data_IF_206648565400
#
_entry.id   IF_206648565400
#
_cell.length_a   1.000
_cell.length_b   1.000
_cell.length_c   1.000
_cell.angle_alpha   90.00
_cell.angle_beta   90.00
_cell.angle_gamma   90.00
#
_symmetry.space_group_name_H-M   'P 1'
#
loop_
_entity.id
_entity.type
_entity.pdbx_description
1 polymer ?
#
# COMPACT_ATOMS: atom_id res chain seq x y z
N UNK A 1 14.85 13.69 9.87
CA UNK A 1 13.76 14.01 10.41
C UNK A 1 12.82 13.39 9.29
N UNK A 2 12.35 12.09 9.58
CA UNK A 2 11.15 10.99 8.74
C UNK A 2 9.94 12.06 9.04
N UNK A 3 9.28 12.61 8.05
CA UNK A 3 7.99 13.07 8.42
C UNK A 3 6.68 12.43 9.21
N UNK A 4 5.61 13.10 8.70
CA UNK A 4 3.97 12.19 8.67
C UNK A 4 4.29 11.07 7.93
N UNK A 5 5.60 9.76 7.91
CA UNK A 5 5.53 8.51 6.86
C UNK A 5 5.66 7.61 7.71
N UNK A 6 5.23 6.74 7.34
CA UNK A 6 5.21 5.22 7.25
C UNK A 6 5.68 4.22 5.74
N UNK A 7 6.89 3.45 6.24
CA UNK A 7 6.91 2.25 5.22
C UNK A 7 6.48 1.03 5.83
N UNK A 8 5.27 0.02 4.75
CA UNK A 8 5.11 -1.40 5.21
C UNK A 8 5.53 -2.07 4.38
N UNK A 9 5.72 -3.26 4.65
CA UNK A 9 6.06 -4.40 3.94
C UNK A 9 5.40 -5.27 4.62
N UNK A 10 4.92 -6.06 3.80
CA UNK A 10 3.99 -7.40 4.03
C UNK A 10 4.19 -8.15 2.75
N UNK A 11 3.75 -9.17 3.03
CA UNK A 11 3.54 -10.24 2.38
C UNK A 11 1.85 -10.93 1.94
N UNK A 12 1.11 -10.61 1.27
CA UNK A 12 -0.60 -10.56 1.06
C UNK A 12 -0.47 -11.85 0.52
N UNK A 13 -0.96 -12.93 1.08
CA UNK A 13 -1.98 -14.20 0.15
C UNK A 13 -3.15 -13.84 -0.39
N UNK A 14 -3.07 -13.33 -1.20
CA UNK A 14 -4.29 -13.15 -2.41
C UNK A 14 -5.28 -14.34 -2.81
N UNK A 15 -5.90 -14.72 -2.69
CA UNK A 15 -7.13 -16.04 -2.98
C UNK A 15 -7.52 -15.24 -4.74
N UNK A 16 -7.35 -16.07 -5.90
CA UNK A 16 -7.62 -15.84 -7.29
C UNK A 16 -8.44 -17.17 -7.40
N UNK A 17 -9.62 -17.35 -8.02
CA UNK A 17 -10.18 -18.18 -7.99
C UNK A 17 -10.13 -19.73 -7.15
N UNK A 18 -9.02 -20.88 -7.55
CA UNK A 18 -8.69 -21.89 -6.98
C UNK A 18 -7.57 -21.98 -6.46
N UNK A 19 -6.65 -20.60 -6.68
CA UNK A 19 -5.23 -20.70 -5.96
C UNK A 19 -5.12 -19.74 -4.90
N UNK A 20 -4.28 -19.28 -4.22
CA UNK A 20 -3.45 -18.76 -3.43
C UNK A 20 -2.09 -17.69 -3.92
N UNK A 21 -2.42 -16.40 -4.30
CA UNK A 21 -1.14 -15.91 -4.66
C UNK A 21 -0.15 -15.51 -3.48
N UNK A 22 0.91 -15.36 -3.09
CA UNK A 22 1.95 -14.64 -1.99
C UNK A 22 1.85 -13.29 -2.85
N UNK A 23 1.84 -12.17 -2.87
CA UNK A 23 2.27 -10.87 -3.34
C UNK A 23 2.94 -10.39 -2.36
N UNK A 24 4.33 -9.48 -3.03
CA UNK A 24 5.11 -8.89 -1.53
C UNK A 24 4.35 -7.35 -2.02
N UNK A 25 4.06 -6.26 -0.85
CA UNK A 25 3.83 -5.22 -0.79
C UNK A 25 4.58 -4.44 -0.28
N UNK A 26 4.91 -3.53 -1.02
CA UNK A 26 5.71 -2.12 -0.71
C UNK A 26 5.19 -0.62 -0.28
N UNK A 27 4.24 -0.09 0.53
CA UNK A 27 3.81 0.76 1.22
C UNK A 27 4.17 1.71 2.02
N UNK A 28 4.24 3.04 0.91
CA UNK A 28 4.33 4.39 1.89
C UNK A 28 3.54 4.83 1.88
N UNK A 29 3.48 5.36 3.08
CA UNK A 29 1.95 6.19 3.50
C UNK A 29 2.57 7.88 4.01
N UNK A 30 1.91 8.39 3.55
CA UNK A 30 2.65 10.03 3.96
C UNK A 30 1.21 10.52 4.07
N UNK A 31 0.74 11.25 5.42
CA UNK A 31 0.25 12.24 5.98
C UNK A 31 0.67 13.62 5.73
N UNK A 32 -0.43 14.10 5.08
CA UNK A 32 -0.08 15.36 4.75
C UNK A 32 -0.87 16.68 5.70
N UNK A 33 -0.51 17.75 5.29
CA UNK A 33 -0.73 18.68 7.02
C UNK A 33 -2.56 18.92 6.92
N UNK A 34 -3.06 18.88 5.65
CA UNK A 34 -4.26 19.08 5.45
C UNK A 34 -5.38 17.51 5.82
N UNK A 35 -4.64 16.62 6.52
CA UNK A 35 -4.92 15.42 7.11
C UNK A 35 -5.57 14.37 6.27
N UNK A 36 -5.13 14.48 4.79
CA UNK A 36 -5.11 13.69 3.62
C UNK A 36 -4.16 12.49 3.75
N UNK A 37 -4.38 11.76 4.00
CA UNK A 37 -3.08 10.29 3.77
C UNK A 37 -2.80 9.46 2.88
N UNK A 38 -1.86 9.61 1.77
CA UNK A 38 -1.06 9.38 0.25
C UNK A 38 -0.85 7.80 0.89
N UNK A 39 -1.20 6.87 0.08
CA UNK A 39 -0.78 5.54 0.32
C UNK A 39 -0.25 5.22 -1.12
N UNK A 40 1.30 4.84 -1.40
CA UNK A 40 1.44 4.68 -2.80
C UNK A 40 1.75 3.26 -2.26
N UNK A 41 1.34 2.22 -2.99
CA UNK A 41 1.67 0.50 -2.92
C UNK A 41 2.07 0.47 -4.37
N UNK A 42 3.58 -0.61 -4.08
CA UNK A 42 3.88 -1.41 -5.33
C UNK A 42 3.99 -2.79 -4.92
N UNK A 43 3.45 -3.58 -5.79
CA UNK A 43 3.04 -5.02 -5.67
C UNK A 43 4.29 -5.92 -6.59
N UNK A 44 4.61 -6.65 -6.16
CA UNK A 44 5.82 -7.53 -6.88
C UNK A 44 5.47 -9.38 -5.92
N UNK A 45 5.81 -9.68 -7.56
CA UNK A 45 5.56 -11.70 -7.45
C UNK A 45 7.01 -11.97 -8.23
N UNK A 46 7.62 -12.80 -7.49
CA UNK A 46 8.91 -13.84 -8.05
C UNK A 46 9.09 -12.63 -8.52
N UNK A 47 9.65 -11.93 -7.75
CA UNK A 47 10.68 -10.32 -8.29
C UNK A 47 9.60 -9.57 -9.33
N UNK A 48 8.59 -9.96 -9.87
CA UNK A 48 8.26 -9.08 -11.63
C UNK A 48 7.19 -8.01 -10.54
N UNK A 49 7.58 -6.90 -11.02
CA UNK A 49 6.39 -5.65 -10.63
C UNK A 49 5.36 -6.14 -11.45
N UNK A 50 3.56 -6.34 -10.71
CA UNK A 50 3.11 -6.32 -11.29
C UNK A 50 1.75 -5.49 -11.04
N UNK A 51 2.53 -4.30 -10.28
CA UNK A 51 1.42 -3.01 -10.41
C UNK A 51 1.80 -2.24 -9.41
N UNK A 52 0.85 -0.97 -9.35
CA UNK A 52 1.30 -0.19 -8.13
C UNK A 52 -0.50 0.78 -8.13
N UNK A 53 -0.67 0.90 -6.55
CA UNK A 53 -2.28 1.45 -6.18
C UNK A 53 -1.36 2.60 -5.51
N UNK A 54 -2.54 3.63 -5.90
CA UNK A 54 -2.58 4.70 -4.84
C UNK A 54 -4.10 5.00 -4.57
N UNK A 55 -3.66 5.30 -2.93
CA UNK A 55 -5.35 5.53 -2.10
C UNK A 55 -4.69 6.65 -1.57
N UNK A 56 -5.65 7.69 -1.50
CA UNK A 56 -5.83 8.84 -0.63
C UNK A 56 -7.44 8.61 0.85
N UNK A 57 -6.85 8.43 1.57
CA UNK A 57 -7.92 8.62 2.86
C UNK A 57 -7.58 10.05 3.39
N UNK A 58 -9.24 10.42 3.73
CA UNK A 58 -9.47 11.14 4.41
C UNK A 58 -10.68 10.96 5.55
N UNK A 59 -10.07 11.08 6.80
CA UNK A 59 -11.00 10.92 7.67
C UNK A 59 -12.26 11.70 7.83
N UNK A 60 -13.66 11.19 7.65
CA UNK A 60 -14.97 11.62 7.26
C UNK A 60 -15.31 12.97 8.24
N UNK A 61 -15.79 14.30 7.87
CA UNK A 61 -16.11 15.03 8.57
C UNK A 61 -17.02 14.66 9.67
N UNK A 62 -17.24 15.38 10.84
CA UNK A 62 -18.69 14.81 11.56
C UNK A 62 -19.93 15.55 11.26
#
# INVERSE_FOLDING_TARGET
>A
AYGQALNWRYTLALAVEDKTYHVHFDDWMLLHEDGVLVNRATMRKFGIRLGEVTLFFQKPGD
#
